data_IF_027000438711
#
_entry.id   IF_027000438711
#
_cell.length_a   1.000
_cell.length_b   1.000
_cell.length_c   1.000
_cell.angle_alpha   90.00
_cell.angle_beta   90.00
_cell.angle_gamma   90.00
#
_symmetry.space_group_name_H-M   'P 1'
#
loop_
_entity.id
_entity.type
_entity.pdbx_description
1 polymer ?
#
# COMPACT_ATOMS: atom_id res chain seq x y z
N UNK A 1 32.63 -4.74 23.88
CA UNK A 1 31.22 -4.32 23.55
C UNK A 1 30.66 -3.70 22.43
N UNK A 2 31.18 -3.60 21.59
CA UNK A 2 31.06 -3.18 19.87
C UNK A 2 30.48 -3.73 19.47
N UNK A 3 30.43 -4.83 18.65
CA UNK A 3 30.03 -5.87 18.16
C UNK A 3 28.37 -6.33 18.34
N UNK A 4 28.24 -6.27 19.42
CA UNK A 4 26.58 -6.38 19.83
C UNK A 4 25.76 -4.93 19.64
N UNK A 5 26.00 -4.23 19.63
CA UNK A 5 25.22 -2.84 19.41
C UNK A 5 25.08 -2.86 17.77
N UNK A 6 26.10 -3.09 16.88
CA UNK A 6 26.20 -2.80 15.97
C UNK A 6 25.77 -4.14 14.72
N UNK A 7 25.58 -5.35 15.60
CA UNK A 7 25.02 -6.21 15.46
C UNK A 7 22.91 -6.19 15.42
N UNK A 8 22.59 -5.62 16.32
CA UNK A 8 21.38 -5.51 17.15
C UNK A 8 20.90 -4.05 15.67
N UNK A 9 22.01 -3.33 15.47
CA UNK A 9 21.18 -1.99 14.46
C UNK A 9 20.77 -2.57 13.12
N UNK A 10 22.24 -3.50 12.25
CA UNK A 10 21.64 -4.01 11.42
C UNK A 10 21.24 -5.17 11.07
N UNK A 11 20.59 -5.30 12.39
CA UNK A 11 19.06 -6.53 12.39
C UNK A 11 18.12 -5.70 12.36
N UNK A 12 17.74 -4.77 13.11
CA UNK A 12 16.39 -3.50 12.61
C UNK A 12 16.77 -3.01 11.43
N UNK A 13 17.42 -2.50 11.01
CA UNK A 13 17.89 -2.12 9.84
C UNK A 13 16.77 -3.58 8.78
N UNK A 14 17.59 -4.42 8.71
CA UNK A 14 16.72 -5.66 7.81
C UNK A 14 15.72 -5.60 8.23
N UNK A 15 15.17 -5.46 9.27
CA UNK A 15 13.71 -5.67 9.71
C UNK A 15 12.64 -4.36 8.80
N UNK A 16 12.94 -3.60 9.00
CA UNK A 16 12.89 -2.06 7.98
C UNK A 16 12.70 -2.52 6.79
N UNK A 17 13.70 -2.68 6.13
CA UNK A 17 13.96 -2.99 4.86
C UNK A 17 12.64 -4.01 4.34
N UNK A 18 12.94 -5.56 4.70
CA UNK A 18 11.65 -6.07 4.96
C UNK A 18 10.26 -5.88 4.69
N UNK A 19 10.04 -4.62 5.77
CA UNK A 19 8.84 -3.69 6.03
C UNK A 19 8.35 -3.54 4.88
N UNK A 20 9.16 -2.29 4.34
CA UNK A 20 9.23 -1.53 3.14
C UNK A 20 9.55 -2.49 1.74
N UNK A 21 9.67 -3.33 1.31
CA UNK A 21 9.70 -4.15 0.22
C UNK A 21 8.08 -4.72 0.37
N UNK A 22 7.32 -5.34 1.93
CA UNK A 22 6.33 -5.49 1.78
C UNK A 22 5.49 -4.27 1.35
N UNK A 23 5.35 -3.16 2.29
CA UNK A 23 4.69 -1.84 1.70
C UNK A 23 4.72 -2.08 0.47
N UNK A 24 5.83 -1.72 -0.41
CA UNK A 24 5.82 -1.35 -1.41
C UNK A 24 5.15 -2.36 -2.71
N UNK A 25 5.01 -3.98 -1.87
CA UNK A 25 4.17 -5.17 -3.01
C UNK A 25 2.84 -4.67 -2.65
N UNK A 26 2.59 -4.25 -1.18
CA UNK A 26 1.20 -4.65 -0.90
C UNK A 26 0.85 -3.55 -1.72
N UNK A 27 1.28 -1.98 -1.73
CA UNK A 27 0.62 -0.82 -2.69
C UNK A 27 1.08 -0.85 -3.87
N UNK A 28 1.71 -1.90 -4.51
CA UNK A 28 2.26 -1.93 -6.14
C UNK A 28 3.03 -1.17 -6.72
N UNK A 29 3.80 -0.71 -5.27
CA UNK A 29 4.95 0.48 -5.88
C UNK A 29 5.67 -0.42 -6.36
N UNK A 30 6.87 -0.19 -7.93
CA UNK A 30 7.62 -0.55 -7.98
C UNK A 30 8.79 0.40 -7.21
N UNK A 31 9.29 -0.27 -6.33
CA UNK A 31 9.88 0.31 -5.33
C UNK A 31 11.40 -0.21 -5.24
N UNK A 32 12.41 0.73 -5.24
CA UNK A 32 13.92 0.11 -5.47
C UNK A 32 14.12 0.56 -3.31
N UNK A 33 14.78 -0.81 -2.72
CA UNK A 33 14.66 -0.66 -1.10
C UNK A 33 15.98 -1.07 -1.30
N UNK A 34 17.01 -0.55 -0.29
CA UNK A 34 18.34 -0.16 -0.19
C UNK A 34 18.96 -0.32 1.35
N UNK A 35 19.94 -0.90 1.64
CA UNK A 35 20.79 -0.40 2.49
C UNK A 35 22.11 -0.13 2.86
N UNK A 36 22.37 0.88 3.41
CA UNK A 36 23.97 1.16 3.82
C UNK A 36 24.27 2.17 2.11
N UNK A 37 23.17 2.82 2.22
CA UNK A 37 23.11 3.94 0.65
C UNK A 37 24.21 5.09 0.99
N UNK A 38 25.24 4.74 0.57
CA UNK A 38 26.19 6.32 0.56
C UNK A 38 25.87 6.99 -0.59
N UNK A 39 25.75 8.68 -0.33
CA UNK A 39 25.09 9.32 -1.00
C UNK A 39 25.82 10.71 -0.93
N UNK A 40 26.89 11.30 -2.08
CA UNK A 40 27.62 12.66 -2.17
C UNK A 40 26.66 13.56 -1.45
N UNK A 41 26.80 14.38 -1.09
CA UNK A 41 25.95 15.79 -0.84
C UNK A 41 27.14 16.60 -1.19
N UNK A 42 26.15 18.04 -1.27
CA UNK A 42 26.47 19.30 -1.83
C UNK A 42 27.79 19.78 -1.28
N UNK A 43 28.42 19.33 0.07
CA UNK A 43 28.64 19.41 0.92
C UNK A 43 30.24 18.40 0.22
N UNK A 44 30.22 17.51 -0.42
CA UNK A 44 31.17 17.00 -1.01
C UNK A 44 31.32 15.52 0.30
N UNK A 45 30.54 15.41 1.23
CA UNK A 45 30.94 14.56 2.29
C UNK A 45 30.13 13.69 1.83
N UNK A 46 30.17 12.26 1.75
CA UNK A 46 29.70 11.34 1.30
C UNK A 46 28.51 10.89 2.76
N UNK A 47 27.10 10.94 2.70
CA UNK A 47 26.36 10.46 3.58
C UNK A 47 25.90 9.48 3.26
N UNK A 48 26.01 8.27 4.53
CA UNK A 48 25.14 7.21 4.54
C UNK A 48 24.12 7.27 5.15
N UNK A 49 22.97 6.56 4.07
CA UNK A 49 21.52 6.48 4.57
C UNK A 49 21.46 5.10 4.76
N UNK A 50 20.87 4.62 6.38
CA UNK A 50 20.57 3.07 7.00
C UNK A 50 20.02 2.72 5.44
N UNK A 51 18.76 3.07 5.45
CA UNK A 51 17.92 2.70 4.15
C UNK A 51 17.50 3.64 3.16
N UNK A 52 17.30 3.44 1.62
CA UNK A 52 16.93 4.20 0.45
C UNK A 52 15.75 3.64 0.52
N UNK A 53 14.63 3.95 0.07
CA UNK A 53 13.34 3.81 -0.13
C UNK A 53 13.31 5.07 -1.69
N UNK A 54 12.90 4.09 -3.03
CA UNK A 54 12.58 5.41 -3.86
C UNK A 54 11.97 4.75 -4.96
N UNK A 55 11.42 5.59 -5.55
CA UNK A 55 10.33 4.80 -7.09
C UNK A 55 10.44 6.63 -7.60
N UNK A 56 9.95 5.72 -9.22
CA UNK A 56 9.38 6.73 -10.40
C UNK A 56 7.70 6.71 -10.43
N UNK A 57 7.31 7.88 -10.11
CA UNK A 57 5.90 7.82 -10.79
C UNK A 57 5.89 9.59 -11.52
N UNK A 58 5.48 9.13 -12.86
CA UNK A 58 5.00 10.32 -13.32
C UNK A 58 6.34 11.13 -14.38
N UNK A 59 7.43 9.93 -14.20
CA UNK A 59 9.03 10.40 -14.94
C UNK A 59 9.41 11.43 -13.31
N UNK A 60 9.00 11.25 -12.23
CA UNK A 60 9.47 11.64 -11.41
C UNK A 60 10.23 11.19 -10.14
N UNK A 61 11.55 10.73 -9.87
CA UNK A 61 11.97 9.82 -9.20
C UNK A 61 11.49 10.22 -7.61
N UNK A 62 11.05 9.47 -6.83
CA UNK A 62 10.84 9.55 -4.94
C UNK A 62 11.57 9.24 -4.60
N UNK A 63 12.79 9.53 -3.62
CA UNK A 63 13.38 9.38 -2.52
C UNK A 63 12.71 9.44 -1.38
N UNK A 64 13.34 8.59 -0.26
CA UNK A 64 12.77 8.50 0.88
C UNK A 64 14.17 7.63 1.88
N UNK A 65 15.03 8.75 2.58
CA UNK A 65 16.10 8.28 3.46
C UNK A 65 15.48 8.13 4.44
N UNK A 66 15.11 6.55 5.35
CA UNK A 66 15.11 6.25 6.83
C UNK A 66 16.46 5.53 7.05
N UNK A 67 16.30 6.44 8.37
CA UNK A 67 17.47 6.09 9.84
C UNK A 67 16.71 5.59 10.74
N UNK A 68 16.98 4.85 11.36
CA UNK A 68 17.07 3.15 11.97
C UNK A 68 17.72 3.76 13.35
N UNK A 69 16.93 3.66 14.24
CA UNK A 69 17.75 3.57 16.00
C UNK A 69 16.75 2.26 16.64
N UNK A 70 17.65 1.34 17.28
CA UNK A 70 17.37 0.21 17.90
C UNK A 70 18.03 0.42 19.28
N UNK A 71 18.11 1.58 20.26
CA UNK A 71 18.69 1.95 21.44
C UNK A 71 17.81 1.72 22.97
N UNK A 72 17.93 1.73 24.07
CA UNK A 72 17.09 2.01 25.06
C UNK A 72 16.86 3.23 25.27
N UNK A 73 18.09 4.08 25.68
CA UNK A 73 18.10 5.06 25.55
C UNK A 73 17.01 6.32 24.59
N UNK A 74 16.47 7.44 24.87
CA UNK A 74 15.77 8.35 24.34
C UNK A 74 16.47 8.98 23.59
N UNK A 75 16.00 8.74 21.73
CA UNK A 75 16.02 9.49 20.46
C UNK A 75 16.60 10.89 21.39
N UNK A 76 17.87 11.44 21.33
CA UNK A 76 18.39 13.09 21.73
C UNK A 76 18.36 14.25 20.36
N UNK A 77 18.21 15.53 20.79
CA UNK A 77 18.20 16.32 19.13
C UNK A 77 19.61 15.83 18.42
N UNK A 78 20.38 15.75 18.91
CA UNK A 78 21.73 15.33 18.02
C UNK A 78 21.83 14.57 17.12
N UNK A 79 21.00 13.21 17.09
CA UNK A 79 20.44 12.38 16.23
C UNK A 79 19.67 13.13 15.38
N UNK A 80 18.59 13.84 15.28
CA UNK A 80 17.47 14.48 14.70
C UNK A 80 18.31 15.44 13.96
N UNK A 81 19.05 16.34 14.19
CA UNK A 81 20.10 17.34 13.59
C UNK A 81 21.08 16.69 12.74
N UNK A 82 21.84 15.80 13.24
CA UNK A 82 23.01 14.74 11.80
C UNK A 82 21.78 14.07 10.45
N UNK A 83 20.98 13.81 11.14
CA UNK A 83 19.78 12.98 10.38
C UNK A 83 19.67 14.09 9.00
N UNK A 84 18.64 15.33 9.76
CA UNK A 84 18.35 16.58 9.05
C UNK A 84 19.78 17.24 8.19
N UNK A 85 20.78 17.14 8.96
CA UNK A 85 21.69 17.59 8.01
C UNK A 85 22.39 17.12 7.02
N UNK A 86 22.09 15.44 6.89
CA UNK A 86 22.51 14.60 5.85
C UNK A 86 21.31 14.86 4.61
N UNK A 87 20.27 14.80 5.41
CA UNK A 87 18.93 15.41 4.39
C UNK A 87 19.01 16.61 3.42
N UNK A 88 19.56 17.40 4.29
CA UNK A 88 19.87 18.93 3.60
C UNK A 88 20.83 18.92 2.63
N UNK A 89 22.23 18.33 2.41
CA UNK A 89 23.15 18.46 1.74
C UNK A 89 23.01 17.46 0.70
N UNK A 90 22.34 16.28 0.55
CA UNK A 90 21.99 15.83 -0.54
C UNK A 90 20.89 15.79 -1.00
N UNK A 91 19.50 16.88 -0.72
CA UNK A 91 18.89 17.34 -1.49
C UNK A 91 17.92 16.50 -2.25
N UNK A 92 16.54 17.09 -2.78
CA UNK A 92 15.60 16.24 -3.02
C UNK A 92 15.16 14.99 -2.97
N UNK A 93 15.41 14.78 -1.67
CA UNK A 93 14.85 13.27 -0.35
C UNK A 93 14.42 13.80 0.72
N UNK A 94 13.25 12.70 0.97
CA UNK A 94 12.64 13.41 2.34
C UNK A 94 12.77 12.05 3.65
N UNK A 95 12.45 12.23 4.43
CA UNK A 95 13.43 12.14 5.70
C UNK A 95 11.89 11.27 6.81
N UNK A 96 12.01 9.86 7.14
CA UNK A 96 12.24 8.86 8.18
C UNK A 96 12.48 8.65 8.71
N UNK A 97 12.83 8.66 10.39
CA UNK A 97 12.94 8.43 11.09
C UNK A 97 12.56 7.04 11.91
N UNK A 98 13.07 6.47 12.20
CA UNK A 98 12.58 5.03 13.00
C UNK A 98 12.85 4.72 14.18
N UNK A 99 12.33 4.61 15.56
CA UNK A 99 12.98 3.94 16.82
C UNK A 99 12.35 2.41 16.43
N UNK A 100 12.88 1.54 17.06
CA UNK A 100 12.77 0.02 17.62
C UNK A 100 11.83 0.22 19.29
N UNK A 101 12.54 0.46 19.24
CA UNK A 101 11.84 0.63 21.15
C UNK A 101 12.15 2.12 22.02
N UNK A 102 13.00 3.62 21.59
CA UNK A 102 13.06 4.22 22.23
C UNK A 102 12.22 5.93 21.88
N UNK A 103 11.61 6.12 23.18
CA UNK A 103 11.15 7.37 23.16
C UNK A 103 12.18 8.76 22.28
N UNK A 104 10.99 9.65 21.40
CA UNK A 104 11.73 11.21 21.13
C UNK A 104 12.17 11.81 22.52
N UNK A 105 12.91 12.56 22.05
CA UNK A 105 13.10 13.58 23.33
C UNK A 105 12.44 14.78 22.44
N UNK A 106 11.92 16.00 23.79
CA UNK A 106 11.18 17.15 22.77
C UNK A 106 11.66 17.54 21.81
N UNK A 107 12.98 17.79 22.21
CA UNK A 107 14.71 18.47 21.40
C UNK A 107 14.13 18.33 20.01
N UNK A 108 14.31 17.04 19.79
CA UNK A 108 14.65 15.69 18.84
C UNK A 108 12.84 15.83 17.95
N UNK A 109 12.03 16.20 18.56
CA UNK A 109 10.17 16.51 17.98
C UNK A 109 10.26 17.59 17.48
N UNK A 110 11.09 18.58 18.09
CA UNK A 110 11.15 19.87 17.72
C UNK A 110 11.76 19.87 15.96
N UNK A 111 13.08 19.85 16.47
CA UNK A 111 13.43 19.52 15.31
C UNK A 111 12.66 18.76 14.08
N UNK A 112 12.73 17.83 14.32
CA UNK A 112 11.17 17.13 13.20
C UNK A 112 10.42 17.53 12.47
N UNK A 113 9.73 18.50 13.26
CA UNK A 113 8.86 19.04 13.16
C UNK A 113 9.05 20.17 11.94
N UNK A 114 10.54 20.76 12.50
CA UNK A 114 10.99 22.12 11.85
C UNK A 114 11.17 21.94 10.50
N UNK A 115 11.96 20.13 10.37
CA UNK A 115 12.39 19.87 9.06
C UNK A 115 12.11 19.14 8.33
N UNK A 116 10.46 19.17 8.60
CA UNK A 116 9.77 18.24 7.72
C UNK A 116 10.09 16.30 8.15
N UNK A 117 10.75 15.86 9.19
CA UNK A 117 11.53 14.71 9.04
C UNK A 117 10.10 13.48 9.60
N UNK A 118 9.78 12.68 9.29
CA UNK A 118 8.55 11.81 10.39
C UNK A 118 9.45 11.07 11.06
N UNK A 119 8.57 10.78 12.30
CA UNK A 119 9.08 10.15 13.28
C UNK A 119 8.03 8.75 13.33
N UNK A 120 8.75 7.47 13.25
CA UNK A 120 8.15 6.44 13.54
C UNK A 120 8.13 5.37 14.57
N UNK A 121 7.61 4.80 15.30
CA UNK A 121 8.08 3.88 16.14
C UNK A 121 7.84 2.41 15.30
N UNK A 122 8.57 1.08 15.53
CA UNK A 122 8.38 0.08 15.01
C UNK A 122 7.23 -0.44 15.19
N UNK A 123 6.26 -0.29 16.77
CA UNK A 123 5.56 -0.82 16.67
C UNK A 123 4.13 -0.22 15.63
N UNK A 124 4.01 0.74 15.36
CA UNK A 124 3.34 2.19 14.22
C UNK A 124 3.74 1.44 12.85
N UNK A 125 4.52 1.04 12.63
CA UNK A 125 5.32 0.61 11.44
C UNK A 125 4.56 -0.56 11.43
N UNK A 126 4.66 -1.56 12.65
CA UNK A 126 3.95 -2.61 12.06
C UNK A 126 2.32 -2.68 11.71
N UNK A 127 1.73 -2.34 12.48
CA UNK A 127 0.15 -1.42 12.36
C UNK A 127 -0.21 -1.63 11.17
N UNK A 128 0.62 -1.05 9.92
CA UNK A 128 0.85 -0.89 8.38
C UNK A 128 0.52 -2.11 7.50
N UNK A 129 1.67 -3.02 7.96
CA UNK A 129 1.60 -4.19 7.48
C UNK A 129 0.56 -5.13 7.79
N UNK A 130 -0.34 -5.16 9.06
CA UNK A 130 -1.14 -5.97 9.90
C UNK A 130 -2.22 -5.34 9.54
N UNK A 131 -2.79 -4.27 9.31
CA UNK A 131 -4.04 -3.86 8.25
C UNK A 131 -5.06 -4.06 9.28
N UNK A 132 -5.07 -3.80 11.13
CA UNK A 132 -6.10 -3.71 12.00
C UNK A 132 -7.09 -4.83 11.69
N UNK A 133 -6.22 -5.95 12.34
CA UNK A 133 -7.37 -7.55 12.67
C UNK A 133 -8.18 -8.27 11.85
N UNK A 134 -7.95 -9.07 11.35
CA UNK A 134 -8.82 -10.14 10.49
C UNK A 134 -10.02 -10.20 10.93
N UNK A 135 -10.87 -10.32 10.41
CA UNK A 135 -12.32 -10.68 9.92
C UNK A 135 -12.59 -10.75 8.65
N UNK A 136 -12.13 -11.69 7.73
CA UNK A 136 -12.55 -11.60 6.74
C UNK A 136 -11.40 -11.48 5.66
N UNK A 137 -10.40 -11.90 3.98
CA UNK A 137 -10.39 -11.53 3.60
C UNK A 137 -11.37 -10.80 2.07
N UNK A 138 -11.42 -9.42 2.73
CA UNK A 138 -12.56 -8.71 2.24
C UNK A 138 -11.43 -7.56 2.35
N UNK A 139 -11.20 -6.87 0.78
CA UNK A 139 -10.92 -5.55 0.19
C UNK A 139 -12.29 -4.79 1.30
N UNK A 140 -11.15 -3.95 1.81
CA UNK A 140 -11.87 -2.91 2.15
C UNK A 140 -12.03 -1.77 1.33
N UNK A 141 -12.37 -0.31 1.75
CA UNK A 141 -12.26 0.97 0.20
C UNK A 141 -10.89 1.37 0.39
N UNK A 142 -10.01 1.02 1.41
CA UNK A 142 -8.29 1.37 1.31
C UNK A 142 -7.74 0.68 0.04
N UNK A 143 -8.67 -0.44 -0.18
CA UNK A 143 -7.94 -1.89 -0.91
C UNK A 143 -7.58 -1.01 -2.53
N UNK A 144 -6.47 -0.82 -2.69
CA UNK A 144 -6.13 -0.80 -4.43
C UNK A 144 -6.83 -1.95 -5.27
N UNK A 145 -7.96 -1.40 -6.58
CA UNK A 145 -8.32 -2.27 -7.04
C UNK A 145 -7.79 -2.62 -8.15
N UNK A 146 -6.35 -3.19 -8.26
CA UNK A 146 -5.80 -3.99 -9.56
C UNK A 146 -5.56 -5.32 -9.55
N UNK A 147 -6.28 -6.00 -10.84
CA UNK A 147 -7.04 -4.31 -12.21
C UNK A 147 -8.18 -3.86 -11.66
N UNK A 148 -8.89 -4.52 -11.02
CA UNK A 148 -10.45 -4.02 -10.86
C UNK A 148 -11.15 -3.94 -9.61
N UNK A 149 -12.19 -3.35 -9.78
CA UNK A 149 -12.96 -2.98 -8.56
C UNK A 149 -13.82 -3.67 -8.83
N UNK A 150 -14.86 -4.09 -7.42
CA UNK A 150 -16.03 -4.62 -7.47
C UNK A 150 -16.92 -3.81 -6.47
N UNK A 151 -17.95 -4.67 -6.70
CA UNK A 151 -19.44 -4.53 -5.42
C UNK A 151 -19.35 -5.72 -4.69
N UNK A 152 -19.23 -5.37 -4.05
CA UNK A 152 -19.48 -6.33 -2.48
C UNK A 152 -20.87 -6.61 -1.27
N UNK A 153 -21.54 -7.98 -0.99
CA UNK A 153 -22.38 -7.56 -0.22
C UNK A 153 -21.97 -7.86 1.41
N UNK A 154 -21.78 -7.06 2.17
CA UNK A 154 -20.90 -7.51 3.53
C UNK A 154 -21.60 -8.04 4.14
N UNK A 155 -23.24 -8.18 4.33
CA UNK A 155 -24.07 -9.31 5.11
C UNK A 155 -23.83 -10.52 4.89
N UNK A 156 -22.97 -10.56 3.51
CA UNK A 156 -23.24 -12.24 2.66
C UNK A 156 -22.51 -13.04 3.97
N UNK A 157 -22.83 -14.58 4.30
CA UNK A 157 -22.45 -15.29 5.61
C UNK A 157 -21.35 -16.26 4.49
N UNK A 158 -21.05 -16.14 3.24
CA UNK A 158 -19.90 -17.05 3.03
C UNK A 158 -19.87 -16.61 1.58
N UNK A 159 -18.70 -16.95 0.84
CA UNK A 159 -18.50 -16.44 -0.55
C UNK A 159 -18.94 -15.72 -1.69
N UNK A 160 -19.84 -17.00 -1.53
CA UNK A 160 -20.95 -16.43 -2.72
C UNK A 160 -21.77 -15.65 -2.35
N UNK A 161 -22.48 -15.57 -1.14
CA UNK A 161 -23.48 -14.75 -1.26
C UNK A 161 -22.75 -12.85 -0.88
N UNK A 162 -21.46 -13.16 -0.93
CA UNK A 162 -20.36 -12.07 -0.24
C UNK A 162 -20.03 -11.19 -2.04
N UNK A 163 -20.24 -11.85 -3.05
CA UNK A 163 -19.69 -12.02 -4.30
C UNK A 163 -20.72 -11.77 -5.26
N UNK A 164 -21.54 -12.63 -5.18
CA UNK A 164 -22.96 -12.66 -5.94
C UNK A 164 -24.44 -12.16 -5.74
N UNK A 165 -24.22 -10.96 -5.61
CA UNK A 165 -25.80 -10.54 -5.14
C UNK A 165 -26.44 -9.95 -6.37
N UNK A 166 -25.77 -9.71 -7.48
CA UNK A 166 -26.28 -9.64 -8.54
C UNK A 166 -27.08 -10.64 -9.68
N UNK A 167 -27.98 -10.39 -10.36
CA UNK A 167 -28.60 -11.79 -11.02
C UNK A 167 -27.57 -11.86 -11.88
N UNK A 168 -26.53 -10.47 -12.55
CA UNK A 168 -25.52 -10.60 -13.75
C UNK A 168 -24.57 -11.37 -13.84
N UNK A 169 -24.18 -11.60 -12.20
CA UNK A 169 -23.06 -12.40 -11.85
C UNK A 169 -22.33 -11.43 -10.95
N UNK A 170 -20.80 -11.16 -10.97
CA UNK A 170 -19.76 -10.77 -10.56
C UNK A 170 -19.48 -9.60 -11.70
N UNK A 171 -19.46 -8.74 -11.34
CA UNK A 171 -19.24 -6.98 -12.42
C UNK A 171 -17.78 -6.74 -12.01
N UNK A 172 -17.28 -6.72 -12.69
CA UNK A 172 -15.60 -5.88 -12.29
C UNK A 172 -15.56 -5.03 -13.31
N UNK A 173 -14.68 -3.52 -12.99
CA UNK A 173 -14.22 -2.60 -13.58
C UNK A 173 -12.96 -2.30 -13.25
N UNK A 174 -12.29 -1.81 -14.39
CA UNK A 174 -11.21 -1.46 -14.64
C UNK A 174 -10.46 -0.12 -13.73
N UNK A 175 -11.73 0.69 -14.07
CA UNK A 175 -11.52 1.95 -13.36
C UNK A 175 -12.52 2.02 -12.17
N UNK A 176 -12.25 2.57 -10.96
CA UNK A 176 -12.95 3.49 -9.56
C UNK A 176 -14.12 4.06 -9.66
N UNK A 177 -13.77 5.36 -10.68
CA UNK A 177 -14.69 6.43 -11.36
C UNK A 177 -15.51 5.61 -12.12
N UNK A 178 -15.73 4.44 -12.73
CA UNK A 178 -16.53 3.83 -13.84
C UNK A 178 -17.51 2.81 -12.51
N UNK A 179 -17.04 2.65 -11.73
CA UNK A 179 -17.52 1.84 -10.48
C UNK A 179 -18.52 2.67 -9.81
N UNK A 180 -18.33 3.99 -9.22
CA UNK A 180 -18.72 4.86 -8.99
C UNK A 180 -19.88 5.67 -9.35
N UNK A 181 -19.80 5.40 -10.89
CA UNK A 181 -21.26 6.22 -11.61
C UNK A 181 -21.89 4.79 -11.54
N UNK A 182 -21.73 3.71 -12.00
CA UNK A 182 -22.53 2.62 -12.15
C UNK A 182 -22.97 2.44 -10.41
N UNK A 183 -22.38 2.51 -9.16
CA UNK A 183 -23.36 2.62 -8.08
C UNK A 183 -24.13 3.65 -7.79
N UNK A 184 -23.65 5.03 -8.41
CA UNK A 184 -24.46 5.83 -8.07
C UNK A 184 -26.25 6.30 -9.55
N UNK A 185 -25.51 5.47 -10.28
CA UNK A 185 -26.97 5.37 -11.27
C UNK A 185 -27.78 3.81 -10.86
N UNK A 186 -27.33 2.85 -10.68
CA UNK A 186 -27.95 1.71 -10.71
C UNK A 186 -28.03 0.83 -9.48
N UNK A 187 -27.38 1.15 -8.38
CA UNK A 187 -27.34 0.72 -7.36
C UNK A 187 -28.09 1.59 -6.36
N UNK A 188 -28.94 2.79 -6.54
CA UNK A 188 -28.95 4.14 -5.53
C UNK A 188 -30.25 3.12 -4.50
N UNK A 189 -31.05 1.97 -4.56
CA UNK A 189 -32.01 1.58 -4.10
C UNK A 189 -30.96 -0.08 -3.91
N UNK A 190 -30.04 -0.34 -4.11
CA UNK A 190 -29.81 -1.43 -3.35
C UNK A 190 -29.25 -1.36 -1.92
N UNK A 191 -28.83 -2.38 -0.79
CA UNK A 191 -29.40 -2.00 0.61
C UNK A 191 -27.92 -1.75 0.95
N UNK A 192 -27.73 -0.66 1.71
CA UNK A 192 -26.80 -0.31 2.56
C UNK A 192 -25.69 -1.15 2.75
N UNK A 193 -25.68 -2.18 2.77
CA UNK A 193 -24.73 -3.15 3.02
C UNK A 193 -23.65 -3.60 1.59
N UNK A 194 -24.11 -3.06 0.50
CA UNK A 194 -23.05 -2.76 -0.67
C UNK A 194 -22.11 -2.04 -0.60
N UNK A 195 -21.01 -2.46 -0.86
CA UNK A 195 -20.28 -1.53 -1.06
C UNK A 195 -18.88 -2.18 -2.02
N UNK A 196 -18.44 -0.81 -2.42
CA UNK A 196 -17.40 -0.67 -4.10
C UNK A 196 -16.28 -0.92 -2.82
N UNK A 197 -15.47 -2.27 -3.29
CA UNK A 197 -13.78 -2.31 -3.10
C UNK A 197 -13.11 -3.06 -4.19
N UNK A 198 -11.62 -2.53 -3.89
CA UNK A 198 -10.77 -2.94 -5.41
C UNK A 198 -10.13 -4.49 -5.27
N UNK A 199 -10.23 -4.92 -6.27
CA UNK A 199 -10.08 -6.67 -6.55
C UNK A 199 -8.59 -6.58 -5.64
N UNK A 200 -7.96 -7.70 -4.94
CA UNK A 200 -6.68 -8.31 -4.34
C UNK A 200 -6.64 -9.17 -5.48
N UNK A 201 -5.33 -9.62 -5.40
CA UNK A 201 -4.72 -11.01 -6.52
C UNK A 201 -5.28 -12.30 -5.77
N UNK A 202 -5.69 -12.23 -4.13
CA UNK A 202 -5.99 -13.67 -3.82
C UNK A 202 -7.61 -13.35 -4.08
N UNK A 203 -7.85 -12.49 -3.99
CA UNK A 203 -9.63 -12.56 -4.37
C UNK A 203 -9.55 -12.72 -5.85
N UNK A 204 -9.04 -12.20 -7.12
CA UNK A 204 -8.92 -12.42 -8.06
C UNK A 204 -8.96 -14.23 -8.37
N UNK A 205 -8.17 -14.98 -7.33
CA UNK A 205 -8.42 -16.30 -7.45
C UNK A 205 -9.11 -17.12 -7.30
N UNK A 206 -9.96 -15.99 -6.11
CA UNK A 206 -11.33 -16.90 -5.59
C UNK A 206 -12.55 -16.21 -6.49
N UNK A 207 -12.18 -15.42 -7.37
CA UNK A 207 -12.78 -14.82 -8.41
C UNK A 207 -13.25 -16.41 -9.50
N UNK A 208 -12.32 -16.84 -9.91
CA UNK A 208 -11.68 -17.81 -11.26
C UNK A 208 -12.32 -19.28 -10.35
N UNK A 209 -11.98 -19.09 -9.18
CA UNK A 209 -12.76 -21.24 -8.41
C UNK A 209 -14.16 -20.87 -8.27
N UNK A 210 -14.97 -19.23 -7.88
CA UNK A 210 -16.30 -19.08 -8.00
C UNK A 210 -17.01 -19.62 -9.53
N UNK A 211 -16.11 -18.98 -10.64
CA UNK A 211 -16.40 -19.18 -11.96
C UNK A 211 -16.50 -20.60 -12.68
N UNK A 212 -15.26 -21.38 -12.04
CA UNK A 212 -14.97 -22.59 -12.36
C UNK A 212 -15.93 -23.75 -11.47
N UNK A 213 -16.17 -23.43 -10.75
CA UNK A 213 -16.78 -24.72 -9.65
C UNK A 213 -18.35 -24.35 -9.68
N UNK A 214 -18.57 -23.09 -9.13
CA UNK A 214 -19.81 -22.73 -9.16
C UNK A 214 -20.66 -22.08 -10.19
N UNK A 215 -19.74 -21.92 -11.34
CA UNK A 215 -20.27 -21.67 -12.78
C UNK A 215 -20.97 -20.17 -12.60
N UNK A 216 -20.33 -19.71 -12.06
CA UNK A 216 -20.81 -18.13 -11.68
C UNK A 216 -20.05 -17.17 -13.14
N UNK A 217 -21.46 -16.21 -13.81
CA UNK A 217 -21.35 -15.24 -14.64
C UNK A 217 -19.96 -13.84 -13.87
N UNK A 218 -19.00 -13.71 -14.80
CA UNK A 218 -17.70 -12.79 -14.13
C UNK A 218 -18.13 -11.90 -15.80
N UNK A 219 -18.05 -11.07 -15.44
CA UNK A 219 -18.23 -9.57 -16.49
C UNK A 219 -17.55 -8.46 -16.51
N UNK A 220 -17.04 -7.53 -17.19
CA UNK A 220 -15.91 -6.99 -16.92
C UNK A 220 -16.96 -5.45 -17.85
N UNK A 221 -16.68 -4.42 -17.33
CA UNK A 221 -17.14 -3.46 -17.76
C UNK A 221 -16.73 -2.27 -19.02
N UNK A 222 -17.89 -2.34 -20.00
CA UNK A 222 -17.26 -1.87 -21.46
C UNK A 222 -16.87 -0.40 -21.18
N UNK A 223 -15.97 0.29 -20.83
CA UNK A 223 -15.99 1.88 -20.79
C UNK A 223 -15.84 2.23 -22.12
N UNK A 224 -15.76 1.46 -23.14
CA UNK A 224 -15.92 2.35 -24.82
C UNK A 224 -16.97 1.96 -25.09
N UNK A 225 -18.01 1.57 -24.75
CA UNK A 225 -19.04 1.46 -25.60
C UNK A 225 -20.43 1.28 -24.80
N UNK A 226 -20.05 2.13 -23.33
CA UNK A 226 -21.17 2.21 -22.38
C UNK A 226 -21.10 3.53 -22.41
N UNK A 227 -22.70 4.27 -22.70
CA UNK A 227 -22.52 5.27 -22.71
C UNK A 227 -23.69 5.44 -20.82
N UNK A 228 -22.20 6.45 -20.09
CA UNK A 228 -22.85 6.48 -18.46
C UNK A 228 -23.97 6.77 -18.75
N UNK A 229 -24.73 7.80 -19.30
CA UNK A 229 -26.12 8.27 -18.96
C UNK A 229 -27.18 7.79 -20.09
N UNK A 230 -26.61 6.48 -20.41
CA UNK A 230 -27.88 5.29 -21.31
C UNK A 230 -27.40 3.91 -20.99
N UNK A 231 -28.87 3.77 -19.90
CA UNK A 231 -29.05 1.97 -19.98
C UNK A 231 -29.06 1.48 -21.46
N UNK A 232 -28.95 -0.01 -21.86
CA UNK A 232 -27.88 -1.06 -20.41
C UNK A 232 -26.63 -0.78 -20.79
N UNK A 233 -26.04 -0.71 -19.85
CA UNK A 233 -24.49 -0.73 -20.00
C UNK A 233 -23.76 -2.00 -20.45
N UNK A 234 -22.91 -2.03 -21.11
CA UNK A 234 -22.09 -3.02 -21.84
C UNK A 234 -21.42 -3.53 -21.12
N UNK A 235 -21.31 -5.24 -21.18
CA UNK A 235 -20.10 -6.00 -20.20
C UNK A 235 -19.72 -6.74 -21.00
N UNK A 236 -18.58 -7.19 -20.90
CA UNK A 236 -17.68 -8.39 -21.87
C UNK A 236 -18.11 -9.38 -20.81
N UNK A 237 -18.35 -11.02 -21.10
CA UNK A 237 -18.17 -12.25 -20.35
C UNK A 237 -16.85 -12.13 -20.51
N UNK A 238 -15.99 -12.59 -19.05
CA UNK A 238 -15.06 -13.02 -19.08
C UNK A 238 -15.16 -14.78 -19.00
N UNK A 239 -13.74 -15.36 -19.69
CA UNK A 239 -13.83 -16.83 -19.27
C UNK A 239 -12.85 -16.92 -18.45
N UNK A 240 -12.15 -18.18 -17.89
CA UNK A 240 -11.32 -18.32 -16.85
C UNK A 240 -10.11 -18.04 -17.50
N UNK A 241 -9.10 -18.08 -17.97
CA UNK A 241 -8.32 -17.69 -19.31
C UNK A 241 -8.21 -16.40 -19.08
N UNK A 242 -9.10 -15.24 -19.25
CA UNK A 242 -9.51 -14.50 -19.70
C UNK A 242 -8.67 -13.68 -18.39
N UNK A 243 -9.68 -13.76 -16.99
CA UNK A 243 -8.97 -13.14 -15.59
C UNK A 243 -7.39 -14.12 -15.06
N UNK A 244 -7.05 -15.01 -15.51
CA UNK A 244 -5.70 -15.78 -15.43
C UNK A 244 -4.90 -14.66 -15.55
N UNK A 245 -4.74 -14.19 -16.90
CA UNK A 245 -3.88 -12.69 -17.88
C UNK A 245 -3.53 -12.16 -16.89
N UNK A 246 -4.83 -11.51 -15.77
CA UNK A 246 -4.42 -10.52 -14.69
C UNK A 246 -3.91 -10.79 -13.05
N UNK A 247 -3.62 -12.08 -12.85
CA UNK A 247 -2.80 -13.02 -12.24
C UNK A 247 -1.31 -12.88 -11.99
N UNK A 248 -0.81 -12.56 -11.04
CA UNK A 248 0.64 -12.20 -11.25
C UNK A 248 1.37 -13.34 -9.98
#
# INVERSE_FOLDING_TARGET
MNNVSKEKGEKFESIVEKIYIQIANNERIKAKVEKHVPIIGDDGASHEIDILYSYEHFGVNYKVAIECKNWKNPINVGELRNFSYKLEHIGNINGIFISAESEFQDGAKKVSSYNGIRLIKYDELYKFINGEKGKYLVPDYKTIGDPFWMFMNLNGKNSIEQNLFLKEGILLFESKYFAEQFQNLYLLNCDNNVKLVGVSQQHLKEIIYLKDEYKVSVKLFNQFTSDLNKWPYHFWNLDVADIEMYIR
#
